data_IF_404543782572
#
_entry.id   IF_404543782572
#
_cell.length_a   1.000
_cell.length_b   1.000
_cell.length_c   1.000
_cell.angle_alpha   90.00
_cell.angle_beta   90.00
_cell.angle_gamma   90.00
#
_symmetry.space_group_name_H-M   'P 1'
#
loop_
_entity.id
_entity.type
_entity.pdbx_description
1 polymer ?
#
# COMPACT_ATOMS: atom_id res chain seq x y z
N UNK A 1 5.51 15.00 12.23
CA UNK A 1 4.76 14.18 12.01
C UNK A 1 4.98 12.77 10.89
N UNK A 2 5.99 12.10 10.89
CA UNK A 2 6.26 11.28 9.82
C UNK A 2 5.16 10.47 9.08
N UNK A 3 4.93 10.98 7.62
CA UNK A 3 3.86 10.05 7.02
C UNK A 3 4.06 8.76 7.10
N UNK A 4 3.25 7.84 7.06
CA UNK A 4 3.12 6.35 6.92
C UNK A 4 4.15 5.86 5.07
N UNK A 5 4.92 4.73 5.84
CA UNK A 5 4.94 4.15 4.29
C UNK A 5 4.09 4.09 3.28
N UNK A 6 2.89 3.39 3.93
CA UNK A 6 1.90 3.03 2.91
C UNK A 6 1.34 4.54 2.49
N UNK A 7 1.34 5.77 3.27
CA UNK A 7 0.90 6.62 2.44
C UNK A 7 1.64 7.51 1.33
N UNK A 8 2.83 7.76 1.76
CA UNK A 8 4.24 7.67 0.44
C UNK A 8 3.88 7.04 -0.61
N UNK A 9 3.47 5.56 -0.78
CA UNK A 9 3.44 4.78 -1.90
C UNK A 9 2.30 5.55 -2.60
N UNK A 10 1.14 5.72 -1.85
CA UNK A 10 -0.21 6.13 -2.38
C UNK A 10 -0.35 7.55 -2.60
N UNK A 11 0.44 8.67 -2.37
CA UNK A 11 0.49 10.07 -2.76
C UNK A 11 1.40 10.19 -4.05
N UNK A 12 2.45 8.81 -3.99
CA UNK A 12 3.24 9.25 -5.01
C UNK A 12 2.57 8.65 -6.35
N UNK A 13 1.91 7.47 -6.19
CA UNK A 13 1.22 6.86 -7.63
C UNK A 13 -0.16 7.67 -7.65
N UNK A 14 -0.86 8.61 -6.55
CA UNK A 14 -1.75 9.51 -7.11
C UNK A 14 -1.10 11.00 -7.68
N UNK A 15 -0.41 11.40 -7.68
CA UNK A 15 0.62 12.14 -8.28
C UNK A 15 0.72 11.95 -10.13
N UNK A 16 1.78 10.87 -10.07
CA UNK A 16 2.62 10.33 -11.00
C UNK A 16 1.48 9.33 -12.25
N UNK A 17 0.77 8.33 -11.40
CA UNK A 17 -0.31 7.83 -11.43
C UNK A 17 0.31 6.56 -11.50
N UNK A 18 0.59 5.50 -12.68
CA UNK A 18 0.88 4.00 -12.94
C UNK A 18 2.35 4.35 -12.83
N UNK A 19 2.95 2.87 -12.48
CA UNK A 19 4.10 2.85 -12.15
C UNK A 19 4.14 1.33 -11.96
N UNK A 20 6.13 1.58 -12.76
CA UNK A 20 6.36 -0.03 -12.58
C UNK A 20 6.79 0.15 -11.03
N UNK A 21 6.39 -1.34 -10.62
CA UNK A 21 7.21 -1.67 -9.44
C UNK A 21 8.61 -1.35 -8.61
N UNK A 22 9.72 -2.15 -9.85
CA UNK A 22 10.92 -1.58 -10.10
C UNK A 22 11.36 0.38 -9.83
N UNK A 23 10.06 0.54 -10.72
CA UNK A 23 10.45 2.14 -10.88
C UNK A 23 10.01 2.59 -9.36
N UNK A 24 8.39 2.67 -9.15
CA UNK A 24 8.33 2.40 -7.91
C UNK A 24 8.95 2.50 -6.50
N UNK A 25 9.86 1.23 -6.17
CA UNK A 25 10.38 1.29 -5.55
C UNK A 25 11.69 2.14 -5.43
N UNK A 26 12.47 2.53 -6.79
CA UNK A 26 13.61 3.47 -7.32
C UNK A 26 13.10 4.92 -6.62
N UNK A 27 12.20 5.19 -7.00
CA UNK A 27 11.36 6.52 -6.50
C UNK A 27 11.36 7.00 -5.17
N UNK A 28 10.35 5.99 -4.30
CA UNK A 28 11.06 5.93 -3.35
C UNK A 28 11.72 5.94 -2.31
N UNK A 29 12.94 5.16 -2.51
CA UNK A 29 13.86 4.83 -2.03
C UNK A 29 15.01 6.33 -2.39
N UNK A 30 14.49 7.18 -3.41
CA UNK A 30 15.74 8.15 -3.95
C UNK A 30 14.47 9.14 -2.87
N UNK A 31 13.49 9.52 -3.61
CA UNK A 31 12.40 10.45 -3.01
C UNK A 31 12.25 10.86 -0.99
N UNK A 32 12.54 9.45 -0.68
CA UNK A 32 12.13 9.00 0.55
C UNK A 32 12.59 8.38 1.49
N UNK A 33 14.11 8.14 1.08
CA UNK A 33 15.45 7.71 1.47
C UNK A 33 14.89 7.67 3.02
N UNK A 34 14.62 8.56 4.36
CA UNK A 34 14.71 8.34 5.79
C UNK A 34 13.57 7.37 5.59
N UNK A 35 12.69 7.46 5.32
CA UNK A 35 10.95 6.33 5.73
C UNK A 35 11.56 5.39 5.09
N UNK A 36 12.08 5.03 3.92
CA UNK A 36 11.99 3.45 3.72
C UNK A 36 13.47 3.00 4.36
N UNK A 37 14.58 3.84 4.53
CA UNK A 37 15.78 2.88 5.14
C UNK A 37 15.78 1.69 5.52
N UNK A 38 16.45 0.62 5.22
CA UNK A 38 16.60 -0.86 5.17
C UNK A 38 15.73 -1.39 4.74
N UNK A 39 14.47 -1.10 3.91
CA UNK A 39 13.51 -1.98 3.35
C UNK A 39 14.40 -1.79 1.96
N UNK A 40 14.29 -3.28 2.22
CA UNK A 40 14.46 -4.47 0.94
C UNK A 40 13.33 -4.05 -0.45
N UNK A 41 13.70 -4.62 -1.85
CA UNK A 41 12.46 -4.35 -2.60
C UNK A 41 12.02 -5.94 -2.38
N UNK A 42 12.33 -6.79 -1.60
CA UNK A 42 11.32 -8.19 -1.40
C UNK A 42 10.39 -7.45 -0.37
N UNK A 43 10.99 -6.98 0.61
CA UNK A 43 10.44 -6.65 1.65
C UNK A 43 9.09 -5.29 1.43
N UNK A 44 9.57 -4.89 0.07
CA UNK A 44 8.97 -3.28 -0.35
C UNK A 44 7.73 -4.41 -1.24
N UNK A 45 7.80 -5.12 -1.69
CA UNK A 45 6.92 -6.19 -2.80
C UNK A 45 6.20 -7.35 -2.01
N UNK A 46 6.58 -7.95 -0.65
CA UNK A 46 5.46 -9.12 -0.17
C UNK A 46 5.31 -8.41 1.03
N UNK A 47 5.26 -7.07 1.45
CA UNK A 47 4.81 -6.89 2.79
C UNK A 47 3.96 -5.37 2.23
N UNK A 48 4.62 -4.68 2.04
CA UNK A 48 4.10 -3.63 1.52
C UNK A 48 3.02 -2.92 0.51
N UNK A 49 3.23 -3.64 -0.73
CA UNK A 49 2.84 -3.79 -2.29
C UNK A 49 0.98 -4.81 -1.80
N UNK A 50 1.37 -5.90 -1.10
CA UNK A 50 0.96 -7.14 -0.94
C UNK A 50 -0.38 -6.78 0.26
N UNK A 51 -0.30 -5.66 1.13
CA UNK A 51 -0.56 -5.21 2.32
C UNK A 51 -1.71 -4.46 1.50
N UNK A 52 -1.03 -3.23 0.92
CA UNK A 52 -1.77 -2.05 -0.37
C UNK A 52 -2.89 -3.19 -0.61
N UNK A 53 -3.11 -4.20 -1.48
CA UNK A 53 -3.32 -4.57 -2.76
C UNK A 53 -4.43 -5.56 -1.70
N UNK A 54 -4.33 -6.20 -1.04
CA UNK A 54 -5.10 -6.98 0.21
C UNK A 54 -6.42 -5.96 0.50
N UNK A 55 -5.91 -4.49 1.16
CA UNK A 55 -7.03 -3.61 1.59
C UNK A 55 -7.35 -2.74 0.34
N UNK A 56 -7.39 -3.32 -0.84
CA UNK A 56 -7.80 -2.78 -1.90
C UNK A 56 -7.39 -1.35 -2.53
N UNK A 57 -6.46 -0.86 -2.11
CA UNK A 57 -6.25 0.58 -2.14
C UNK A 57 -5.15 0.68 -3.39
N UNK A 58 -4.51 -0.64 -3.72
CA UNK A 58 -3.95 -0.53 -4.92
C UNK A 58 -4.20 -1.64 -5.77
N UNK A 59 -3.74 -1.05 -7.36
CA UNK A 59 -4.18 -2.44 -8.13
C UNK A 59 -2.43 -2.97 -8.59
N UNK A 60 -2.24 -4.26 -8.72
CA UNK A 60 -0.89 -4.54 -9.05
C UNK A 60 -1.92 -5.72 -10.29
N UNK A 61 -1.32 -5.26 -11.47
CA UNK A 61 -1.51 -5.67 -12.59
C UNK A 61 -0.15 -6.21 -13.48
N UNK A 62 -0.08 -7.06 -14.30
CA UNK A 62 0.95 -7.61 -15.46
C UNK A 62 0.85 -6.20 -16.49
N UNK A 63 2.33 -5.55 -16.70
CA UNK A 63 2.25 -4.87 -17.61
C UNK A 63 1.86 -5.47 -19.39
N UNK A 64 0.36 -5.10 -19.96
CA UNK A 64 0.68 -5.96 -21.20
C UNK A 64 0.87 -5.28 -22.54
N UNK A 65 1.16 -3.90 -21.94
CA UNK A 65 1.42 -2.77 -23.26
C UNK A 65 2.69 -2.74 -23.57
N UNK A 66 2.87 -3.40 -25.04
CA UNK A 66 4.44 -3.84 -25.63
C UNK A 66 5.40 -2.53 -25.74
N UNK A 67 4.72 -0.92 -25.63
CA UNK A 67 6.30 -0.16 -26.26
C UNK A 67 6.25 0.59 -24.91
N UNK A 68 5.67 0.32 -23.84
CA UNK A 68 5.83 0.57 -22.32
C UNK A 68 7.06 -0.63 -21.93
N UNK A 69 6.64 -2.06 -22.31
CA UNK A 69 8.11 -2.81 -21.96
C UNK A 69 8.86 -2.42 -23.02
N UNK A 70 8.47 -2.29 -24.23
CA UNK A 70 9.86 -2.06 -24.54
C UNK A 70 10.95 -0.72 -24.31
N UNK A 71 10.12 0.41 -24.12
CA UNK A 71 11.49 1.41 -23.45
C UNK A 71 11.66 1.05 -22.42
N UNK A 72 11.07 0.49 -21.25
CA UNK A 72 11.31 0.01 -19.91
C UNK A 72 12.76 -0.99 -20.38
N UNK A 73 12.55 -2.26 -21.07
CA UNK A 73 13.78 -2.83 -21.33
C UNK A 73 14.95 -1.84 -21.99
N UNK A 74 14.85 -1.00 -22.83
CA UNK A 74 15.87 -0.21 -23.14
C UNK A 74 16.65 0.48 -21.40
N UNK A 75 15.74 1.02 -20.76
CA UNK A 75 16.32 1.90 -19.67
C UNK A 75 16.84 0.87 -18.39
N UNK A 76 16.14 -0.42 -18.67
CA UNK A 76 16.78 -1.56 -17.81
C UNK A 76 18.21 -2.33 -18.25
N UNK A 77 18.18 -2.06 -19.60
CA UNK A 77 19.89 -2.80 -20.26
C UNK A 77 20.63 -1.57 -19.53
N UNK A 78 20.67 -0.24 -19.92
CA UNK A 78 21.03 0.56 -19.52
C UNK A 78 22.06 0.70 -18.16
N UNK A 79 20.69 0.18 -16.54
CA UNK A 79 21.08 0.47 -15.23
C UNK A 79 21.57 -0.61 -15.00
N UNK A 80 21.16 -1.73 -15.72
CA UNK A 80 21.57 -3.02 -15.17
C UNK A 80 21.70 -3.68 -16.21
N UNK A 81 23.18 -3.82 -17.14
CA UNK A 81 23.65 -4.77 -18.30
C UNK A 81 23.84 -5.79 -17.82
N UNK A 82 24.37 -6.43 -16.83
CA UNK A 82 24.20 -7.97 -16.42
C UNK A 82 23.35 -8.65 -16.04
N UNK A 83 21.99 -7.75 -15.76
CA UNK A 83 21.13 -8.62 -15.19
C UNK A 83 19.79 -9.05 -16.44
N UNK A 84 19.18 -10.16 -16.41
CA UNK A 84 17.96 -10.37 -17.53
C UNK A 84 17.00 -9.98 -17.03
N UNK A 85 16.29 -9.28 -17.67
CA UNK A 85 15.34 -8.51 -17.73
C UNK A 85 13.81 -9.17 -17.36
N UNK A 86 13.46 -9.06 -16.32
CA UNK A 86 12.00 -9.97 -15.81
C UNK A 86 11.18 -10.52 -16.82
N UNK A 87 11.11 -12.04 -16.93
CA UNK A 87 9.86 -11.99 -18.24
C UNK A 87 8.52 -11.30 -17.88
N UNK A 88 7.73 -10.97 -16.21
CA UNK A 88 6.47 -10.79 -16.34
C UNK A 88 7.14 -8.99 -15.54
N UNK A 89 6.74 -7.68 -15.99
CA UNK A 89 6.59 -6.54 -15.69
C UNK A 89 5.39 -6.36 -14.62
N UNK A 90 5.27 -5.78 -13.67
CA UNK A 90 4.15 -5.31 -12.95
C UNK A 90 3.87 -3.94 -12.57
N UNK A 91 2.93 -3.31 -13.03
CA UNK A 91 2.02 -1.98 -13.09
C UNK A 91 1.39 -1.71 -11.42
N UNK A 92 1.58 -0.86 -11.06
CA UNK A 92 1.08 -0.55 -9.91
C UNK A 92 0.53 0.90 -9.98
N UNK A 93 -1.16 1.09 -9.42
CA UNK A 93 -1.83 1.93 -9.98
C UNK A 93 -2.68 2.22 -8.25
N UNK A 94 -2.57 3.08 -8.21
CA UNK A 94 -3.73 3.50 -6.86
C UNK A 94 -5.22 3.54 -7.76
N UNK A 95 -6.58 3.11 -6.87
CA UNK A 95 -7.62 2.87 -7.28
C UNK A 95 -8.05 4.20 -7.44
N UNK A 96 -8.76 4.49 -8.34
CA UNK A 96 -9.43 6.11 -8.69
C UNK A 96 -9.86 6.54 -7.41
N UNK A 97 -11.15 6.34 -6.76
CA UNK A 97 -11.42 6.36 -5.77
C UNK A 97 -10.65 6.95 -4.68
N UNK A 98 -9.15 6.58 -4.79
CA UNK A 98 -8.40 7.03 -3.57
C UNK A 98 -7.95 8.20 -3.96
N UNK A 99 -7.12 8.15 -5.43
CA UNK A 99 -6.39 9.33 -6.11
C UNK A 99 -7.02 10.57 -5.85
N UNK A 100 -7.83 10.94 -6.04
CA UNK A 100 -8.41 12.13 -5.64
C UNK A 100 -8.20 12.54 -4.28
N UNK A 101 -7.58 11.50 -3.12
CA UNK A 101 -7.64 11.90 -1.63
C UNK A 101 -5.84 12.12 -1.48
N UNK A 102 -5.04 11.52 -2.14
CA UNK A 102 -4.10 11.48 -2.23
C UNK A 102 -3.16 12.40 -3.46
N UNK A 103 -3.84 13.20 -3.90
CA UNK A 103 -3.19 13.72 -5.35
C UNK A 103 -3.19 15.56 -5.11
N UNK A 104 -3.80 15.97 -3.67
CA UNK A 104 -3.88 17.46 -3.08
C UNK A 104 -2.94 17.46 -2.23
N UNK A 105 -1.40 16.99 -2.05
CA UNK A 105 -0.77 16.97 -1.59
C UNK A 105 -0.80 17.06 -0.34
N UNK A 106 -2.06 17.06 0.44
CA UNK A 106 -2.47 16.65 2.03
C UNK A 106 -1.82 15.13 2.06
N UNK A 107 -0.58 15.21 2.84
CA UNK A 107 0.23 14.63 3.60
C UNK A 107 -0.28 14.65 5.00
N UNK A 108 -1.38 15.46 5.22
CA UNK A 108 -1.90 15.96 6.07
C UNK A 108 -3.10 14.77 7.01
N UNK A 109 -2.77 14.65 8.22
CA UNK A 109 -4.14 14.14 9.23
C UNK A 109 -4.34 12.79 8.49
N UNK A 110 -3.99 11.80 9.61
CA UNK A 110 -4.70 10.17 9.59
C UNK A 110 -6.16 10.75 9.49
N UNK A 111 -6.79 10.04 8.06
CA UNK A 111 -8.27 9.85 8.61
C UNK A 111 -8.25 8.83 9.11
N UNK A 112 -8.58 8.63 10.57
CA UNK A 112 -9.34 8.04 11.70
C UNK A 112 -8.91 6.60 11.45
N UNK A 113 -7.37 6.01 10.63
CA UNK A 113 -7.12 4.77 10.48
C UNK A 113 -6.28 4.23 11.74
N UNK A 114 -5.63 5.05 12.32
CA UNK A 114 -5.01 4.54 13.73
C UNK A 114 -6.01 4.19 14.74
N UNK A 115 -6.74 5.49 15.16
CA UNK A 115 -7.68 4.67 15.94
C UNK A 115 -8.60 3.52 15.55
N UNK A 116 -8.97 3.35 14.46
CA UNK A 116 -10.02 2.29 13.85
C UNK A 116 -8.87 1.41 13.66
N UNK A 117 -7.59 1.05 13.85
CA UNK A 117 -7.07 -0.19 14.02
C UNK A 117 -7.40 -0.09 15.41
N UNK A 118 -6.55 0.39 16.12
CA UNK A 118 -6.29 0.43 17.64
C UNK A 118 -7.52 -0.14 18.33
N UNK A 119 -8.89 0.04 17.92
CA UNK A 119 -10.63 -0.17 18.44
C UNK A 119 -10.63 -1.38 17.94
N UNK A 120 -10.40 -1.96 16.74
CA UNK A 120 -10.22 -3.32 16.50
C UNK A 120 -9.98 -4.31 17.20
N UNK A 121 -8.29 -3.84 16.95
CA UNK A 121 -7.49 -4.63 17.76
C UNK A 121 -8.02 -4.71 19.77
N UNK A 122 -8.22 -3.66 20.20
CA UNK A 122 -8.47 -3.26 21.44
C UNK A 122 -9.74 -4.87 21.24
N UNK A 123 -10.92 -4.43 20.68
CA UNK A 123 -12.05 -5.24 20.18
C UNK A 123 -11.91 -6.86 20.05
N UNK A 124 -10.52 -7.25 19.43
CA UNK A 124 -10.18 -8.28 19.51
C UNK A 124 -9.44 -8.97 20.32
N UNK A 125 -8.61 -8.35 21.27
CA UNK A 125 -8.28 -9.06 22.75
C UNK A 125 -9.42 -9.11 23.59
N UNK A 126 -10.76 -7.96 23.57
CA UNK A 126 -12.07 -8.40 24.39
C UNK A 126 -12.27 -9.02 24.28
N UNK A 127 -12.41 -9.95 22.83
CA UNK A 127 -13.11 -11.10 22.03
C UNK A 127 -12.27 -12.40 22.68
N UNK A 128 -10.81 -12.55 22.50
CA UNK A 128 -10.32 -13.61 23.56
C UNK A 128 -10.24 -13.67 24.15
N UNK A 129 -10.08 -12.49 25.07
CA UNK A 129 -10.41 -12.60 26.99
C UNK A 129 -11.77 -13.46 26.96
N UNK A 130 -12.73 -13.18 25.97
CA UNK A 130 -13.82 -13.97 26.47
C UNK A 130 -13.65 -15.57 26.00
N UNK A 131 -12.77 -15.87 25.51
CA UNK A 131 -12.80 -17.44 24.95
C UNK A 131 -11.42 -17.70 25.87
N UNK A 132 -11.03 -16.83 26.80
CA UNK A 132 -9.76 -17.48 27.50
C UNK A 132 -10.78 -17.34 29.03
N UNK A 133 -11.81 -17.15 29.57
CA UNK A 133 -12.94 -17.07 30.61
C UNK A 133 -12.59 -16.02 31.34
N UNK A 134 -12.01 -14.89 30.45
CA UNK A 134 -11.18 -13.61 31.44
C UNK A 134 -11.94 -12.60 31.71
N UNK A 135 -13.38 -12.90 30.36
CA UNK A 135 -14.37 -11.68 30.42
C UNK A 135 -16.01 -12.38 30.37
N UNK A 136 -17.13 -12.20 30.75
CA UNK A 136 -18.28 -12.99 30.36
C UNK A 136 -19.01 -12.44 29.41
N UNK A 137 -18.77 -11.20 28.82
CA UNK A 137 -19.48 -10.78 27.39
C UNK A 137 -18.71 -11.36 26.61
N UNK A 138 -19.05 -11.63 25.44
CA UNK A 138 -18.69 -11.88 23.85
C UNK A 138 -19.00 -10.93 22.78
N UNK A 139 -17.51 -10.63 22.80
CA UNK A 139 -17.26 -9.63 21.63
C UNK A 139 -16.90 -9.96 20.01
N UNK A 140 -17.86 -9.04 19.18
CA UNK A 140 -17.53 -9.28 17.68
C UNK A 140 -17.23 -8.47 17.18
N UNK A 141 -15.60 -8.62 17.29
CA UNK A 141 -14.74 -7.70 16.10
C UNK A 141 -14.71 -7.31 14.93
N UNK A 142 -15.43 -8.91 14.09
CA UNK A 142 -16.04 -8.36 13.15
C UNK A 142 -17.24 -7.68 12.43
N UNK A 143 -18.34 -8.27 13.74
CA UNK A 143 -19.24 -6.85 13.13
C UNK A 143 -18.81 -5.49 13.08
N UNK A 144 -17.83 -4.62 13.96
CA UNK A 144 -17.42 -3.19 14.25
C UNK A 144 -16.81 -3.25 13.09
N UNK A 145 -15.87 -4.34 12.50
CA UNK A 145 -15.40 -3.93 11.32
C UNK A 145 -15.67 -4.25 9.89
N UNK A 146 -17.19 -4.70 9.97
CA UNK A 146 -18.14 -4.32 8.98
C UNK A 146 -19.05 -3.39 8.60
N UNK A 147 -19.00 -2.50 10.22
CA UNK A 147 -19.65 -1.25 10.18
C UNK A 147 -18.75 -0.05 9.49
N UNK A 148 -17.37 -0.37 9.51
CA UNK A 148 -16.82 0.55 9.26
C UNK A 148 -16.32 0.97 7.38
N UNK A 149 -16.62 -0.55 7.38
CA UNK A 149 -16.52 -0.23 5.57
C UNK A 149 -18.14 0.55 4.95
N UNK A 150 -19.02 0.54 5.38
CA UNK A 150 -19.91 1.03 4.70
C UNK A 150 -20.12 2.92 4.43
N UNK A 151 -18.99 3.45 5.42
CA UNK A 151 -18.97 4.96 5.47
C UNK A 151 -17.94 5.65 4.72
N UNK A 152 -17.65 4.53 3.51
CA UNK A 152 -17.20 6.19 2.58
C UNK A 152 -18.77 6.73 1.85
N UNK A 153 -18.38 8.34 2.11
CA UNK A 153 -19.33 9.05 1.63
C UNK A 153 -19.16 9.01 -0.59
N UNK A 154 -20.18 8.59 -0.75
CA UNK A 154 -20.00 8.73 -2.16
C UNK A 154 -19.63 10.23 -2.96
#
# INVERSE_FOLDING_TARGET
MEASRSTIIKSLLAREGHMFQRQLYATVMSSFSQQFKGVSFTKFKDVYLKNLKEFEQISIKPCTDEDALNKLRASFKEKYPTQTFPKTMWVVSIKPSLAARYSSGAIGSSTNTKELIKKVEEERMKSKDFWEGKSNTPHDWKAIAKSFKFKLPK
#
